data_IF_272452800628
#
_entry.id   IF_272452800628
#
_cell.length_a   1.000
_cell.length_b   1.000
_cell.length_c   1.000
_cell.angle_alpha   90.00
_cell.angle_beta   90.00
_cell.angle_gamma   90.00
#
_symmetry.space_group_name_H-M   'P 1'
#
loop_
_entity.id
_entity.type
_entity.pdbx_description
1 polymer ?
#
# COMPACT_ATOMS: atom_id res chain seq x y z
N UNK A 1 9.03 -14.69 16.21
CA UNK A 1 9.96 -14.06 14.99
C UNK A 1 10.54 -12.84 15.19
N UNK A 2 11.83 -12.83 14.05
CA UNK A 2 12.85 -11.33 14.64
C UNK A 2 11.04 -10.53 13.86
N UNK A 3 11.79 -9.17 14.48
CA UNK A 3 11.14 -8.33 14.17
C UNK A 3 11.68 -7.89 12.02
N UNK A 4 10.68 -7.32 11.28
CA UNK A 4 11.23 -6.66 9.90
C UNK A 4 10.96 -4.63 10.81
N UNK A 5 12.54 -4.71 10.33
CA UNK A 5 12.75 -3.46 10.50
C UNK A 5 12.01 -2.08 9.57
N UNK A 6 10.91 -1.71 9.57
CA UNK A 6 10.34 -0.81 8.44
C UNK A 6 10.92 0.11 8.49
N UNK A 7 11.35 0.68 7.55
CA UNK A 7 11.78 2.44 6.80
C UNK A 7 10.66 3.43 7.55
N UNK A 8 11.35 4.17 8.19
CA UNK A 8 9.82 5.31 8.67
C UNK A 8 9.82 5.90 7.88
N UNK A 9 9.91 6.11 6.66
CA UNK A 9 9.43 6.76 5.38
C UNK A 9 8.26 6.22 4.81
N UNK A 10 8.40 4.82 5.35
CA UNK A 10 7.46 3.81 5.12
C UNK A 10 6.57 4.06 6.26
N UNK A 11 6.58 4.07 7.43
CA UNK A 11 5.32 3.52 8.64
C UNK A 11 4.81 5.36 8.72
N UNK A 12 5.39 6.42 7.55
CA UNK A 12 5.01 7.74 7.61
C UNK A 12 3.97 7.63 6.18
N UNK A 13 4.37 6.86 5.13
CA UNK A 13 3.46 7.19 3.98
C UNK A 13 2.03 6.20 4.50
N UNK A 14 2.43 4.66 5.47
CA UNK A 14 1.54 3.87 5.59
C UNK A 14 -0.32 5.30 6.60
N UNK A 15 0.93 5.81 7.80
CA UNK A 15 -0.01 6.74 8.62
C UNK A 15 -0.50 8.13 7.84
N UNK A 16 -0.08 8.78 6.99
CA UNK A 16 -0.26 9.66 6.16
C UNK A 16 -1.43 9.24 5.52
N UNK A 17 -1.43 7.80 4.86
CA UNK A 17 -2.48 7.51 4.20
C UNK A 17 -3.75 7.36 4.21
N UNK A 18 -3.82 7.13 5.63
CA UNK A 18 -4.56 6.48 6.94
C UNK A 18 -5.44 8.07 7.19
N UNK A 19 -4.39 8.69 7.43
CA UNK A 19 -5.11 10.29 8.30
C UNK A 19 -5.76 11.16 7.00
N UNK A 20 -5.29 10.66 5.41
CA UNK A 20 -5.77 11.53 4.40
C UNK A 20 -6.93 10.69 4.08
N UNK A 21 -7.63 9.57 4.34
CA UNK A 21 -8.83 8.80 4.04
C UNK A 21 -9.53 9.18 5.00
N UNK A 22 -9.19 9.20 6.03
CA UNK A 22 -10.15 9.91 7.55
C UNK A 22 -10.60 11.44 7.25
N UNK A 23 -9.56 11.86 6.85
CA UNK A 23 -10.00 13.80 6.62
C UNK A 23 -10.78 13.54 5.59
N UNK A 24 -10.42 12.91 4.47
CA UNK A 24 -11.61 12.68 3.44
C UNK A 24 -12.86 11.91 3.32
N UNK A 25 -13.17 11.46 4.11
CA UNK A 25 -14.55 10.53 4.98
C UNK A 25 -15.07 11.62 5.83
N UNK A 26 -14.50 12.29 6.43
CA UNK A 26 -15.47 12.88 7.62
C UNK A 26 -15.55 14.42 7.25
N UNK A 27 -14.42 14.94 6.62
CA UNK A 27 -14.42 16.25 6.08
C UNK A 27 -14.71 16.56 5.21
N UNK A 28 -13.69 16.85 4.03
CA UNK A 28 -13.56 17.28 2.89
C UNK A 28 -14.82 16.54 1.87
N UNK A 29 -15.14 15.24 2.05
CA UNK A 29 -16.56 14.73 0.92
C UNK A 29 -17.90 15.60 1.51
N UNK A 30 -17.90 15.21 2.50
CA UNK A 30 -19.12 15.47 3.23
C UNK A 30 -19.17 17.10 2.73
N UNK A 31 -18.37 18.43 2.71
CA UNK A 31 -18.51 19.93 2.72
C UNK A 31 -18.24 20.01 1.44
N UNK A 32 -17.80 18.90 0.61
CA UNK A 32 -17.77 18.91 -1.27
C UNK A 32 -19.67 19.03 -1.54
N UNK A 33 -19.84 18.22 -0.91
CA UNK A 33 -21.52 18.10 -1.44
C UNK A 33 -22.28 18.85 -0.52
N UNK A 34 -22.49 19.70 0.13
CA UNK A 34 -23.05 20.72 0.63
C UNK A 34 -22.57 22.05 -0.02
N UNK A 35 -21.56 21.77 -0.93
CA UNK A 35 -21.55 23.11 -1.85
C UNK A 35 -21.42 23.21 -3.18
N UNK A 36 -21.65 23.70 -3.74
CA UNK A 36 -21.95 23.49 -5.55
C UNK A 36 -20.43 23.97 -6.20
N UNK A 37 -19.56 22.61 -5.95
CA UNK A 37 -18.54 22.89 -6.20
C UNK A 37 -18.18 21.93 -8.25
N UNK A 38 -17.00 22.80 -8.15
CA UNK A 38 -16.85 21.52 -9.92
C UNK A 38 -16.50 20.44 -9.75
N UNK A 39 -17.32 19.49 -10.54
CA UNK A 39 -17.16 18.16 -11.12
C UNK A 39 -15.86 17.72 -10.77
N UNK A 40 -14.75 18.34 -11.59
CA UNK A 40 -13.53 17.70 -11.12
C UNK A 40 -12.97 17.40 -10.10
N UNK A 41 -13.84 18.26 -8.75
CA UNK A 41 -13.39 18.36 -7.32
C UNK A 41 -14.08 16.92 -6.78
N UNK A 42 -14.96 16.83 -7.09
CA UNK A 42 -16.31 15.57 -6.88
C UNK A 42 -15.48 14.03 -7.31
N UNK A 43 -14.69 14.14 -8.30
CA UNK A 43 -14.28 13.14 -8.79
C UNK A 43 -12.85 12.51 -8.23
N UNK A 44 -12.25 13.46 -7.95
CA UNK A 44 -10.56 13.31 -7.29
C UNK A 44 -10.75 12.93 -5.74
N UNK A 45 -12.11 13.53 -4.95
CA UNK A 45 -12.25 13.10 -3.83
C UNK A 45 -13.35 11.88 -3.37
N UNK A 46 -14.09 11.06 -4.80
CA UNK A 46 -14.18 10.35 -4.73
C UNK A 46 -13.39 8.91 -5.04
N UNK A 47 -12.15 9.38 -5.70
CA UNK A 47 -11.42 8.42 -6.08
C UNK A 47 -9.95 8.56 -5.03
N UNK A 48 -9.78 9.79 -3.99
CA UNK A 48 -8.70 9.12 -3.06
C UNK A 48 -8.95 7.82 -2.23
N UNK A 49 -10.22 7.69 -1.95
CA UNK A 49 -10.26 6.18 -1.08
C UNK A 49 -9.62 4.77 -1.91
N UNK A 50 -9.82 4.75 -2.86
CA UNK A 50 -9.04 3.51 -3.67
C UNK A 50 -7.44 3.88 -4.04
N UNK A 51 -6.99 5.26 -4.33
CA UNK A 51 -6.00 5.38 -4.46
C UNK A 51 -5.01 4.87 -3.13
N UNK A 52 -5.96 5.03 -1.83
CA UNK A 52 -5.50 4.98 -0.43
C UNK A 52 -5.32 3.72 -0.55
N UNK A 53 -6.40 3.14 -0.43
CA UNK A 53 -6.74 1.47 -0.41
C UNK A 53 -5.52 0.43 -1.20
N UNK A 54 -5.47 0.84 -2.72
CA UNK A 54 -3.94 0.65 -3.58
C UNK A 54 -2.62 0.39 -2.68
N UNK A 55 -2.70 1.65 -1.85
CA UNK A 55 -1.59 2.01 -1.16
C UNK A 55 -1.18 1.22 0.21
N UNK A 56 -2.02 0.83 0.74
CA UNK A 56 -2.21 0.66 2.17
C UNK A 56 -2.07 -0.39 1.96
N UNK A 57 -2.53 -1.51 1.08
CA UNK A 57 -3.10 -3.02 0.94
C UNK A 57 -1.36 -3.72 0.17
N UNK A 58 -0.66 -2.42 -0.93
CA UNK A 58 0.78 -2.99 -1.13
C UNK A 58 1.58 -2.74 0.20
N UNK A 59 1.08 -1.84 0.74
CA UNK A 59 2.60 -2.26 2.28
C UNK A 59 2.08 -3.26 2.93
N UNK A 60 1.31 -3.20 3.25
CA UNK A 60 0.67 -4.77 4.14
C UNK A 60 0.78 -6.03 3.70
N UNK A 61 1.05 -6.00 2.22
CA UNK A 61 0.75 -7.40 1.93
C UNK A 61 2.78 -7.69 1.49
N UNK A 62 3.66 -6.19 1.33
CA UNK A 62 5.04 -6.05 1.23
C UNK A 62 4.96 -6.55 2.70
N UNK A 63 4.83 -6.35 4.00
CA UNK A 63 5.12 -6.66 5.17
C UNK A 63 5.04 -7.93 5.47
N UNK A 64 3.94 -8.47 4.99
CA UNK A 64 3.04 -10.02 5.63
C UNK A 64 4.39 -11.03 4.57
N UNK A 65 4.14 -10.64 3.27
CA UNK A 65 5.29 -11.63 2.51
C UNK A 65 6.55 -11.39 2.79
N UNK A 66 7.03 -9.99 3.21
CA UNK A 66 8.65 -10.45 3.92
C UNK A 66 8.69 -11.45 5.26
N UNK A 67 7.49 -11.21 5.97
CA UNK A 67 7.35 -11.78 7.31
C UNK A 67 7.32 -13.44 7.04
N UNK A 68 6.37 -13.84 5.82
CA UNK A 68 6.42 -14.77 5.31
C UNK A 68 7.68 -15.94 5.07
N UNK A 69 8.25 -14.73 4.19
CA UNK A 69 9.85 -15.49 4.05
C UNK A 69 10.75 -15.97 5.34
N UNK A 70 10.77 -15.35 6.13
CA UNK A 70 11.35 -14.87 7.27
C UNK A 70 11.04 -16.22 7.77
N UNK A 71 9.67 -16.27 7.80
CA UNK A 71 9.07 -18.20 8.88
C UNK A 71 9.27 -18.96 7.94
N UNK A 72 9.58 -19.34 6.79
CA UNK A 72 9.91 -20.53 5.62
C UNK A 72 11.33 -19.96 4.94
N UNK A 73 12.06 -19.73 5.93
CA UNK A 73 13.49 -19.25 5.19
C UNK A 73 14.37 -20.44 4.69
N UNK A 74 13.89 -21.51 5.25
CA UNK A 74 14.59 -22.91 4.22
C UNK A 74 14.09 -23.15 3.01
N UNK A 75 13.00 -22.71 2.85
CA UNK A 75 12.20 -22.97 1.58
C UNK A 75 12.34 -21.29 0.68
N UNK A 76 12.32 -20.34 1.21
CA UNK A 76 12.01 -19.10 0.11
C UNK A 76 13.00 -17.64 0.25
N UNK A 77 13.55 -18.01 1.42
CA UNK A 77 15.20 -17.89 1.87
C UNK A 77 15.80 -16.89 0.39
N UNK A 78 16.15 -17.46 -0.62
CA UNK A 78 16.93 -16.97 -1.45
C UNK A 78 15.61 -16.10 -2.53
N UNK A 79 14.61 -15.90 -2.07
CA UNK A 79 13.72 -14.80 -2.67
C UNK A 79 14.41 -13.62 -2.80
N UNK A 80 14.64 -12.25 -4.00
CA UNK A 80 15.00 -11.20 -3.65
C UNK A 80 13.89 -10.43 -3.28
N UNK A 81 13.96 -9.51 -2.66
CA UNK A 81 12.99 -8.64 -2.07
C UNK A 81 12.31 -7.90 -3.13
N UNK A 82 13.18 -7.83 -4.48
CA UNK A 82 12.58 -7.16 -5.99
C UNK A 82 11.17 -8.02 -5.86
N UNK A 83 10.98 -9.28 -5.87
CA UNK A 83 10.19 -10.65 -6.53
C UNK A 83 9.32 -10.46 -5.51
N UNK A 84 8.87 -10.05 -4.04
CA UNK A 84 8.44 -9.66 -3.13
C UNK A 84 7.45 -8.77 -3.23
N UNK A 85 8.32 -7.43 -3.82
CA UNK A 85 7.12 -6.29 -4.03
C UNK A 85 6.44 -6.65 -5.25
N UNK A 86 6.61 -6.99 -5.89
CA UNK A 86 6.10 -7.79 -7.80
C UNK A 86 5.09 -8.50 -7.17
N UNK A 87 4.89 -9.49 -6.62
CA UNK A 87 4.18 -10.09 -5.73
C UNK A 87 3.21 -9.86 -4.90
N UNK A 88 3.39 -8.86 -4.05
CA UNK A 88 2.23 -7.50 -3.60
C UNK A 88 1.95 -6.92 -3.90
N UNK A 89 2.42 -6.26 -5.28
CA UNK A 89 1.70 -5.65 -5.86
C UNK A 89 0.43 -5.88 -7.00
N UNK A 90 1.09 -7.06 -7.56
CA UNK A 90 0.08 -8.27 -7.78
C UNK A 90 -1.45 -8.90 -7.42
N UNK A 91 -1.22 -9.53 -5.94
CA UNK A 91 -2.25 -9.52 -5.42
C UNK A 91 -2.78 -8.32 -4.96
N UNK A 92 -2.31 -7.10 -4.78
CA UNK A 92 -2.65 -5.54 -4.33
C UNK A 92 -3.68 -5.79 -5.61
N UNK A 93 -2.93 -5.27 -6.85
CA UNK A 93 -3.97 -5.23 -7.66
C UNK A 93 -4.71 -6.21 -8.06
N UNK A 94 -5.20 -7.54 -7.69
CA UNK A 94 -6.34 -8.24 -8.00
C UNK A 94 -7.29 -8.30 -7.12
N UNK A 95 -6.72 -7.70 -5.62
CA UNK A 95 -7.79 -7.19 -4.84
C UNK A 95 -8.24 -5.82 -5.58
N UNK A 96 -8.06 -5.27 -5.35
CA UNK A 96 -8.52 -3.43 -5.44
C UNK A 96 -9.29 -3.61 -6.73
N UNK A 97 -8.70 -4.22 -7.99
CA UNK A 97 -9.38 -4.14 -9.25
C UNK A 97 -10.36 -5.00 -9.35
N UNK A 98 -10.49 -5.88 -8.33
CA UNK A 98 -12.00 -6.99 -8.31
C UNK A 98 -12.75 -6.31 -7.67
N UNK A 99 -12.37 -5.63 -6.60
CA UNK A 99 -13.06 -4.57 -5.89
C UNK A 99 -14.16 -3.72 -6.41
N UNK A 100 -13.56 -2.75 -7.63
CA UNK A 100 -14.01 -2.10 -7.84
C UNK A 100 -14.99 -2.72 -9.18
N UNK A 101 -14.33 -3.90 -9.87
CA UNK A 101 -15.49 -4.10 -10.71
C UNK A 101 -16.43 -5.12 -10.22
N UNK A 102 -16.69 -4.86 -8.81
CA UNK A 102 -17.66 -5.73 -8.15
C UNK A 102 -17.92 -6.66 -7.78
N UNK A 103 -16.17 -7.85 -8.33
CA UNK A 103 -16.73 -8.84 -7.78
C UNK A 103 -16.81 -9.54 -5.81
N UNK A 104 -16.56 -8.65 -5.46
CA UNK A 104 -16.69 -8.37 -4.10
C UNK A 104 -16.55 -6.94 -3.50
N UNK A 105 -17.52 -6.97 -2.28
CA UNK A 105 -17.54 -5.43 -1.66
C UNK A 105 -17.39 -5.60 -0.42
N UNK A 106 -16.10 -5.61 0.23
CA UNK A 106 -14.97 -5.57 1.03
C UNK A 106 -14.72 -4.52 1.81
N UNK A 107 -14.90 -3.12 1.17
CA UNK A 107 -14.73 -2.13 0.84
C UNK A 107 -16.16 -1.03 1.23
N UNK A 108 -17.24 -2.11 1.29
CA UNK A 108 -18.98 -1.49 1.60
C UNK A 108 -19.40 -1.37 -0.56
N UNK A 109 -20.39 -0.21 -0.33
CA UNK A 109 -21.64 -0.14 -1.68
C UNK A 109 -20.63 0.64 -2.60
N UNK A 110 -19.07 0.43 -3.27
CA UNK A 110 -19.19 0.74 -4.42
C UNK A 110 -19.59 1.02 -5.13
N UNK A 111 -19.85 2.26 -6.10
CA UNK A 111 -20.51 2.29 -7.70
C UNK A 111 -19.49 2.53 -8.46
N UNK A 112 -19.56 1.29 -9.50
CA UNK A 112 -18.35 1.61 -10.12
C UNK A 112 -18.43 2.84 -10.94
N UNK A 113 -16.44 3.58 -10.87
CA UNK A 113 -16.18 4.40 -11.70
C UNK A 113 -15.06 4.38 -12.37
N UNK A 114 -14.75 4.39 -13.29
CA UNK A 114 -13.21 4.76 -14.41
C UNK A 114 -12.24 5.29 -13.56
N UNK A 115 -12.80 6.26 -12.74
CA UNK A 115 -11.93 7.26 -12.54
C UNK A 115 -10.97 6.53 -10.97
N UNK A 116 -11.76 5.38 -10.32
CA UNK A 116 -11.59 4.55 -9.27
C UNK A 116 -10.69 3.34 -9.92
N UNK A 117 -10.68 3.20 -10.84
CA UNK A 117 -9.23 2.41 -11.65
C UNK A 117 -8.17 2.81 -11.92
N UNK A 118 -8.55 4.19 -11.92
CA UNK A 118 -7.18 5.25 -12.58
C UNK A 118 -6.69 5.36 -11.13
N UNK A 119 -7.27 5.82 -10.21
CA UNK A 119 -7.11 5.89 -9.21
C UNK A 119 -6.25 4.88 -7.87
N UNK A 120 -6.69 3.59 -8.42
CA UNK A 120 -6.11 2.80 -7.65
C UNK A 120 -5.21 2.26 -8.39
N UNK A 121 -4.93 2.74 -9.69
CA UNK A 121 -3.54 1.58 -10.59
C UNK A 121 -2.64 3.21 -10.17
N UNK A 122 -2.53 4.41 -10.07
CA UNK A 122 -1.49 5.23 -9.83
C UNK A 122 -1.54 4.92 -7.94
N UNK A 123 -1.73 4.55 -7.17
CA UNK A 123 -1.58 3.62 -5.85
C UNK A 123 -0.61 2.72 -5.88
N UNK A 124 -1.06 1.73 -7.12
CA UNK A 124 -0.39 0.33 -7.30
C UNK A 124 0.67 0.61 -7.63
N UNK A 125 1.44 2.00 -8.53
CA UNK A 125 2.40 2.34 -9.61
C UNK A 125 3.34 3.05 -8.20
N UNK A 126 2.64 4.19 -7.93
CA UNK A 126 3.39 4.63 -6.90
C UNK A 126 3.91 4.10 -5.94
N UNK A 127 3.22 3.35 -4.91
CA UNK A 127 3.82 2.76 -3.65
C UNK A 127 4.66 1.10 -4.67
N UNK A 128 4.31 0.98 -5.23
CA UNK A 128 5.80 0.25 -5.84
C UNK A 128 7.03 0.59 -5.90
N UNK A 129 6.94 2.05 -6.95
CA UNK A 129 7.82 2.88 -7.38
C UNK A 129 8.60 3.41 -6.09
N UNK A 130 7.94 3.89 -5.08
CA UNK A 130 8.65 4.20 -4.00
C UNK A 130 9.55 2.96 -3.24
N UNK A 131 8.86 2.09 -3.43
CA UNK A 131 9.49 0.84 -2.45
C UNK A 131 10.59 0.34 -3.48
N UNK A 132 10.49 0.15 -4.60
CA UNK A 132 11.93 -0.19 -5.29
C UNK A 132 12.68 0.79 -5.12
N UNK A 133 12.88 2.25 -4.86
CA UNK A 133 13.88 2.88 -4.80
C UNK A 133 13.93 3.51 -3.78
N UNK A 134 13.51 3.59 -2.57
CA UNK A 134 13.61 3.73 -1.04
C UNK A 134 13.60 2.90 -0.42
N UNK A 135 13.02 1.39 -0.61
CA UNK A 135 13.48 0.06 0.11
C UNK A 135 12.33 -0.37 1.26
N UNK A 136 12.11 -1.37 1.27
CA UNK A 136 11.29 -1.34 2.43
C UNK A 136 11.64 -1.76 4.14
N UNK A 137 12.61 -2.49 3.94
CA UNK A 137 13.67 -2.33 5.32
C UNK A 137 14.55 -1.78 5.56
N UNK A 138 14.90 -1.32 6.62
CA UNK A 138 16.37 -1.02 6.82
C UNK A 138 17.22 -2.40 6.51
N UNK A 139 18.54 -2.34 6.03
CA UNK A 139 19.67 -2.74 6.27
C UNK A 139 19.84 -2.74 7.98
N UNK A 140 19.68 -4.06 7.90
CA UNK A 140 20.74 -4.18 9.79
C UNK A 140 22.17 -4.15 8.79
N UNK A 141 22.63 -3.08 9.32
CA UNK A 141 24.41 -2.83 9.16
C UNK A 141 25.26 -4.44 10.29
N UNK A 142 25.44 -4.66 9.38
CA UNK A 142 26.77 -5.43 9.36
C UNK A 142 27.41 -5.65 11.24
N UNK A 143 26.88 -5.19 12.09
CA UNK A 143 27.27 -4.59 13.83
C UNK A 143 27.84 -6.13 14.38
N UNK A 144 27.76 -6.88 13.81
CA UNK A 144 27.97 -8.40 14.36
C UNK A 144 29.25 -9.30 13.98
N UNK A 145 29.74 -8.49 12.54
CA UNK A 145 30.63 -9.10 11.77
C UNK A 145 31.81 -9.65 12.78
N UNK A 146 32.69 -8.54 13.74
CA UNK A 146 33.55 -8.02 14.74
C UNK A 146 33.81 -9.46 15.72
N UNK A 147 32.68 -10.17 15.86
CA UNK A 147 32.75 -10.85 17.24
C UNK A 147 32.77 -12.58 17.01
N UNK A 148 33.63 -12.85 16.05
CA UNK A 148 33.82 -13.90 15.08
C UNK A 148 35.37 -14.04 14.92
N UNK A 149 35.82 -13.03 14.91
CA UNK A 149 37.28 -13.47 14.61
C UNK A 149 38.37 -12.93 15.95
N UNK A 150 38.72 -14.40 17.04
CA UNK A 150 39.50 -14.12 17.72
C UNK A 150 39.54 -16.36 18.04
#
# INVERSE_FOLDING_TARGET
MKEIPVKKYVRYLFGIAILVFILNKLFIRPWLLENDVPGIFLIVTYSIPNLIEATVVTLLLTGILLQIRQLFNRKFGSIKDRYIHISAVCLASIYVISQEIKLHNLGGNNVYDPYDIVASLLGLLATFGIIQLFGFTEKKNDANKKDFKE
#
